data_IF_147109528793
#
_entry.id   IF_147109528793
#
_cell.length_a   1.000
_cell.length_b   1.000
_cell.length_c   1.000
_cell.angle_alpha   90.00
_cell.angle_beta   90.00
_cell.angle_gamma   90.00
#
_symmetry.space_group_name_H-M   'P 1'
#
loop_
_entity.id
_entity.type
_entity.pdbx_description
1 polymer ?
#
# COMPACT_ATOMS: atom_id res chain seq x y z
N UNK A 1 -4.19 -36.37 20.81
CA UNK A 1 -3.54 -35.58 20.45
C UNK A 1 -4.18 -34.84 19.25
N UNK A 2 -4.00 -33.00 19.75
CA UNK A 2 -4.78 -32.45 18.48
C UNK A 2 -3.75 -31.67 17.70
N UNK A 3 -3.86 -31.91 16.26
CA UNK A 3 -2.72 -31.09 15.54
C UNK A 3 -3.32 -29.57 15.55
N UNK A 4 -2.15 -28.60 16.22
CA UNK A 4 -2.64 -27.13 15.92
C UNK A 4 -2.66 -26.76 14.32
N UNK A 5 -3.00 -25.96 14.09
CA UNK A 5 -2.94 -25.21 12.59
C UNK A 5 -1.92 -24.46 12.49
N UNK A 6 -1.04 -24.90 11.60
CA UNK A 6 0.47 -24.22 11.46
C UNK A 6 -0.09 -22.79 10.83
N UNK A 7 0.23 -21.81 11.30
CA UNK A 7 0.06 -19.99 11.26
C UNK A 7 1.69 -20.02 10.13
N UNK A 8 0.52 -19.63 8.76
CA UNK A 8 1.09 -19.38 7.67
C UNK A 8 1.46 -17.92 7.98
N UNK A 9 2.76 -17.64 7.19
CA UNK A 9 3.45 -16.20 7.14
C UNK A 9 2.74 -15.42 6.84
N UNK A 10 2.99 -14.24 7.14
CA UNK A 10 2.63 -13.00 7.15
C UNK A 10 3.33 -12.25 6.21
N UNK A 11 2.39 -11.41 5.13
CA UNK A 11 2.92 -10.91 4.37
C UNK A 11 1.96 -9.80 4.35
N UNK A 12 2.55 -8.27 4.38
CA UNK A 12 1.62 -7.20 4.41
C UNK A 12 1.87 -6.35 2.60
N UNK A 13 -0.14 -6.90 2.62
CA UNK A 13 0.42 -6.40 1.22
C UNK A 13 -0.43 -5.09 1.50
N UNK A 14 0.09 -3.93 0.38
CA UNK A 14 -0.40 -2.35 0.45
C UNK A 14 -1.27 -2.50 -0.36
N UNK A 15 -1.56 -3.69 -1.47
CA UNK A 15 -2.55 -3.57 -2.76
C UNK A 15 -2.51 -5.27 -2.32
N UNK A 16 -3.58 -5.75 -2.60
CA UNK A 16 -4.72 -6.55 -2.80
C UNK A 16 -5.34 -7.68 -1.30
N UNK A 17 -6.52 -8.19 -2.07
CA UNK A 17 -7.97 -8.84 -1.16
C UNK A 17 -7.17 -10.48 -1.01
N UNK A 18 -7.99 -11.07 -0.05
CA UNK A 18 -7.37 -12.51 0.41
C UNK A 18 -8.75 -13.00 0.73
N UNK A 19 -9.36 -13.87 -0.08
CA UNK A 19 -10.49 -15.02 0.11
C UNK A 19 -10.35 -15.57 1.03
N UNK A 20 -11.04 -15.75 2.02
CA UNK A 20 -11.40 -16.53 3.26
C UNK A 20 -12.42 -17.47 2.61
N UNK A 21 -12.30 -18.87 3.11
CA UNK A 21 -13.32 -19.93 2.35
C UNK A 21 -15.22 -19.58 3.43
N UNK A 22 -15.88 -18.84 3.21
CA UNK A 22 -17.18 -18.55 3.65
C UNK A 22 -17.89 -18.45 2.62
N UNK A 23 -19.03 -19.64 1.80
CA UNK A 23 -19.96 -20.05 1.06
C UNK A 23 -20.08 -18.57 0.14
N UNK A 24 -20.67 -18.49 -1.28
CA UNK A 24 -20.56 -17.97 -2.13
C UNK A 24 -21.81 -16.72 -1.74
N UNK A 25 -21.31 -15.54 -1.83
CA UNK A 25 -21.94 -14.26 -2.55
C UNK A 25 -21.00 -14.18 -3.25
N UNK A 26 -21.55 -13.53 -4.46
CA UNK A 26 -21.06 -13.50 -5.78
C UNK A 26 -19.69 -13.04 -5.95
N UNK A 27 -18.90 -13.20 -7.11
CA UNK A 27 -17.39 -12.90 -6.85
C UNK A 27 -17.01 -11.12 -6.84
N UNK A 28 -16.46 -10.76 -5.77
CA UNK A 28 -16.10 -9.32 -5.36
C UNK A 28 -15.15 -9.77 -6.26
N UNK A 29 -15.42 -9.12 -7.70
CA UNK A 29 -14.39 -8.60 -8.17
C UNK A 29 -13.77 -7.69 -7.80
N UNK A 30 -12.48 -7.66 -7.53
CA UNK A 30 -11.03 -6.51 -7.50
C UNK A 30 -11.65 -5.84 -8.69
N UNK A 31 -12.24 -4.57 -9.17
CA UNK A 31 -12.07 -3.96 -9.96
C UNK A 31 -10.92 -3.32 -10.06
N UNK A 32 -10.35 -3.31 -11.62
CA UNK A 32 -8.89 -2.88 -11.82
C UNK A 32 -7.94 -3.71 -11.52
N UNK A 33 -7.61 -4.39 -12.31
CA UNK A 33 -6.30 -4.72 -12.63
C UNK A 33 -5.43 -3.64 -13.13
N UNK A 34 -4.98 -3.38 -11.97
CA UNK A 34 -3.92 -2.14 -11.75
C UNK A 34 -2.76 -2.32 -13.39
N UNK A 35 -3.00 -3.36 -13.57
CA UNK A 35 -1.88 -3.54 -14.60
C UNK A 35 -2.24 -4.12 -16.61
N UNK A 36 -2.56 -3.42 -17.14
CA UNK A 36 -2.73 -3.95 -18.30
C UNK A 36 -1.33 -3.97 -18.90
N UNK A 37 -1.48 -5.23 -19.95
CA UNK A 37 -0.15 -5.54 -20.91
C UNK A 37 0.33 -3.95 -21.40
N UNK A 38 1.43 -3.65 -21.78
CA UNK A 38 2.01 -2.83 -22.22
C UNK A 38 1.79 -1.60 -23.23
N UNK A 39 0.64 -0.79 -22.83
CA UNK A 39 0.25 0.60 -23.90
C UNK A 39 1.16 1.30 -24.91
N UNK A 40 1.46 1.79 -25.92
CA UNK A 40 2.77 2.23 -26.20
C UNK A 40 2.65 3.26 -25.27
N UNK A 41 3.60 4.26 -25.36
CA UNK A 41 4.19 5.33 -24.24
C UNK A 41 4.30 6.63 -25.23
N UNK A 42 3.19 8.01 -24.82
CA UNK A 42 2.82 9.22 -25.14
C UNK A 42 2.84 9.85 -23.91
N UNK A 43 3.86 10.74 -23.88
CA UNK A 43 3.98 11.47 -22.38
C UNK A 43 2.85 12.47 -22.41
N UNK A 44 2.27 12.25 -21.24
CA UNK A 44 1.04 12.91 -21.08
C UNK A 44 1.39 14.28 -20.95
N UNK A 45 0.69 15.56 -21.31
CA UNK A 45 1.05 16.66 -21.23
C UNK A 45 1.25 17.32 -20.07
N UNK A 46 0.73 16.90 -19.08
CA UNK A 46 0.74 17.11 -17.61
C UNK A 46 1.78 16.10 -16.69
N UNK A 47 2.61 15.90 -17.25
CA UNK A 47 3.61 15.20 -16.37
C UNK A 47 4.08 16.04 -15.04
N UNK A 48 3.99 15.00 -13.79
CA UNK A 48 4.41 16.00 -13.17
C UNK A 48 6.28 15.82 -12.52
N UNK A 49 6.63 17.42 -12.48
CA UNK A 49 7.82 16.80 -12.53
C UNK A 49 8.69 16.78 -11.55
N UNK A 50 10.11 16.15 -11.25
CA UNK A 50 10.76 15.28 -10.21
C UNK A 50 10.26 15.94 -8.51
N UNK A 51 10.71 17.57 -8.97
CA UNK A 51 10.71 17.92 -7.43
C UNK A 51 9.44 17.91 -6.48
N UNK A 52 8.55 17.79 -7.82
CA UNK A 52 6.97 17.68 -7.06
C UNK A 52 6.82 16.54 -6.60
N UNK A 53 7.47 15.27 -6.70
CA UNK A 53 7.26 13.80 -6.59
C UNK A 53 8.11 13.40 -4.99
N UNK A 54 9.17 14.24 -4.89
CA UNK A 54 9.88 14.73 -3.81
C UNK A 54 9.48 14.88 -2.53
N UNK A 55 8.73 16.06 -2.82
CA UNK A 55 7.45 16.84 -2.15
C UNK A 55 6.46 15.90 -1.62
N UNK A 56 5.53 15.19 -2.35
CA UNK A 56 4.81 13.72 -2.55
C UNK A 56 5.08 12.67 -1.16
N UNK A 57 6.27 12.50 -1.83
CA UNK A 57 7.35 11.12 -0.81
C UNK A 57 7.43 11.66 0.63
N UNK A 58 8.34 12.86 1.00
CA UNK A 58 8.68 13.65 2.10
C UNK A 58 7.01 13.91 3.01
N UNK A 59 6.21 14.14 2.21
CA UNK A 59 5.06 13.64 3.07
C UNK A 59 4.17 13.07 3.10
N UNK A 60 4.43 11.84 2.75
CA UNK A 60 3.55 10.91 2.44
C UNK A 60 3.06 9.97 3.51
N UNK A 61 1.59 10.28 4.13
CA UNK A 61 0.93 9.51 5.01
C UNK A 61 0.41 8.07 4.56
N UNK A 62 0.56 7.50 3.19
CA UNK A 62 0.35 6.43 3.40
C UNK A 62 1.37 5.77 2.02
N UNK A 63 1.27 4.55 1.96
CA UNK A 63 2.65 3.94 1.30
C UNK A 63 2.25 4.41 -0.40
N UNK A 64 1.13 4.64 -0.72
CA UNK A 64 0.52 5.17 -2.24
C UNK A 64 1.14 6.43 -3.02
N UNK A 65 1.39 7.18 -1.96
CA UNK A 65 2.32 8.72 -1.73
C UNK A 65 3.61 8.62 -2.20
N UNK A 66 4.18 7.33 -1.67
CA UNK A 66 6.32 7.09 -2.38
C UNK A 66 5.97 7.08 -3.73
N UNK A 67 6.42 8.16 -4.45
CA UNK A 67 6.66 8.38 -5.40
C UNK A 67 7.68 7.18 -6.14
N UNK A 68 8.75 7.15 -5.61
CA UNK A 68 9.97 6.20 -5.96
C UNK A 68 9.35 4.73 -5.69
N UNK A 69 9.05 4.18 -4.92
CA UNK A 69 8.31 2.89 -4.47
C UNK A 69 7.13 2.70 -5.90
N UNK A 70 6.16 3.79 -5.84
CA UNK A 70 5.03 3.60 -7.07
C UNK A 70 5.27 3.14 -8.27
N UNK A 71 6.72 3.60 -8.50
CA UNK A 71 7.18 3.86 -9.84
C UNK A 71 8.07 3.00 -10.24
N UNK A 72 9.14 2.40 -8.88
CA UNK A 72 9.58 1.22 -8.95
C UNK A 72 8.93 -0.54 -9.35
N UNK A 73 7.62 -0.54 -8.74
CA UNK A 73 7.14 -1.64 -8.54
C UNK A 73 5.63 -1.37 -9.33
N UNK A 74 5.64 -0.52 -10.41
CA UNK A 74 4.54 -0.29 -11.40
C UNK A 74 4.63 0.48 -12.56
N UNK A 75 4.25 0.11 -13.55
CA UNK A 75 3.91 1.10 -14.75
C UNK A 75 3.27 2.39 -14.77
N UNK A 76 3.28 2.59 -13.79
CA UNK A 76 2.20 3.69 -13.20
C UNK A 76 2.83 5.22 -13.30
N UNK A 77 1.96 6.43 -13.90
CA UNK A 77 2.61 7.19 -13.96
C UNK A 77 1.73 8.42 -13.50
N UNK A 78 2.42 9.11 -12.53
CA UNK A 78 1.97 9.85 -11.25
C UNK A 78 1.75 11.82 -12.31
N UNK A 79 0.60 11.99 -11.49
CA UNK A 79 0.05 13.28 -11.91
C UNK A 79 -0.69 13.89 -10.33
N UNK A 80 -0.76 14.99 -11.37
CA UNK A 80 -1.55 16.05 -9.98
C UNK A 80 -3.01 16.11 -10.19
N UNK A 81 -3.66 16.05 -8.92
CA UNK A 81 -5.44 16.49 -8.96
C UNK A 81 -5.59 16.94 -7.97
N UNK A 82 -6.21 18.43 -7.89
CA UNK A 82 -6.56 19.34 -6.89
C UNK A 82 -5.44 19.39 -6.10
N UNK A 83 -4.12 18.99 -5.69
CA UNK A 83 -3.12 18.77 -5.23
C UNK A 83 -3.06 17.54 -4.30
N UNK A 84 -3.74 16.39 -4.94
CA UNK A 84 -3.55 14.91 -4.81
C UNK A 84 -2.86 14.43 -5.30
N UNK A 85 -1.84 12.98 -5.46
CA UNK A 85 -1.34 12.70 -6.44
C UNK A 85 -2.40 11.31 -6.78
N UNK A 86 -2.43 11.38 -8.01
CA UNK A 86 -2.71 10.24 -8.80
C UNK A 86 -2.04 9.50 -9.68
N UNK A 87 -2.72 8.68 -9.82
CA UNK A 87 -1.65 7.73 -10.63
C UNK A 87 -2.11 7.08 -12.01
N UNK A 88 -2.06 6.82 -13.28
CA UNK A 88 -2.55 6.99 -14.66
C UNK A 88 -2.16 5.34 -15.14
N UNK A 89 -2.79 4.93 -15.75
CA UNK A 89 -2.65 3.23 -16.49
C UNK A 89 -3.26 3.21 -17.80
N UNK A 90 -2.75 4.32 -18.60
CA UNK A 90 -3.63 4.29 -19.69
C UNK A 90 -5.07 5.03 -19.44
N UNK A 91 -5.96 4.37 -19.72
CA UNK A 91 -8.25 5.02 -19.38
C UNK A 91 -7.79 4.61 -17.70
N UNK A 92 -7.58 4.22 -17.36
CA UNK A 92 -7.51 4.18 -15.69
C UNK A 92 -6.91 5.10 -14.66
N UNK A 93 -7.67 5.68 -13.87
CA UNK A 93 -7.07 6.98 -12.73
C UNK A 93 -7.18 6.15 -11.25
N UNK A 94 -6.44 6.66 -10.62
CA UNK A 94 -5.85 6.17 -9.26
C UNK A 94 -5.87 7.95 -8.60
N UNK A 95 -6.68 8.01 -7.72
CA UNK A 95 -6.38 9.34 -6.82
C UNK A 95 -6.34 9.44 -5.74
N UNK A 96 -5.18 9.32 -5.02
CA UNK A 96 -4.66 9.00 -3.42
C UNK A 96 -5.16 10.23 -2.64
N UNK A 97 -6.30 10.04 -2.82
CA UNK A 97 -7.17 11.11 -1.72
C UNK A 97 -6.79 11.13 -0.02
N UNK A 98 -5.50 10.64 0.50
CA UNK A 98 -5.21 11.13 1.84
C UNK A 98 -4.49 12.16 2.05
N UNK A 99 -4.67 13.39 2.84
CA UNK A 99 -3.79 14.42 3.15
C UNK A 99 -2.41 14.16 3.18
N UNK A 100 -1.37 14.66 2.71
CA UNK A 100 -0.45 14.40 2.92
C UNK A 100 0.52 15.05 4.32
N UNK A 101 1.19 14.42 5.29
CA UNK A 101 1.28 14.83 6.81
C UNK A 101 0.25 14.42 7.59
N UNK A 102 0.94 13.76 8.85
CA UNK A 102 0.25 13.16 9.91
C UNK A 102 -0.40 14.05 11.05
N UNK A 103 -1.37 14.61 10.55
CA UNK A 103 -3.00 14.73 11.72
C UNK A 103 -2.79 13.61 12.20
N UNK A 104 -2.44 13.23 13.40
CA UNK A 104 -2.90 11.44 13.85
C UNK A 104 -4.35 12.06 14.44
N UNK A 105 -5.35 11.85 13.72
CA UNK A 105 -6.56 11.86 14.25
C UNK A 105 -6.63 10.11 14.33
N UNK A 106 -7.12 9.70 15.57
CA UNK A 106 -7.58 8.41 15.51
C UNK A 106 -8.54 8.02 14.74
N UNK A 107 -9.00 6.70 15.12
CA UNK A 107 -10.26 5.76 15.28
C UNK A 107 -11.65 6.85 14.51
N UNK A 108 -12.19 7.89 14.90
CA UNK A 108 -12.93 8.95 14.65
C UNK A 108 -12.19 10.13 14.13
N UNK A 109 -11.78 10.04 13.00
CA UNK A 109 -11.19 11.79 12.19
C UNK A 109 -12.53 11.72 11.84
N UNK A 110 -13.14 12.58 12.06
CA UNK A 110 -14.42 13.36 11.62
C UNK A 110 -14.17 13.67 10.43
N UNK A 111 -14.99 13.73 9.10
CA UNK A 111 -14.57 14.49 7.56
C UNK A 111 -14.88 15.72 8.41
N UNK A 112 -13.58 16.40 7.97
CA UNK A 112 -14.07 18.01 8.00
C UNK A 112 -14.88 18.01 6.48
N UNK A 113 -15.02 19.48 6.74
CA UNK A 113 -16.33 19.28 5.67
C UNK A 113 -14.88 20.04 4.47
N UNK A 114 -13.71 20.93 4.96
CA UNK A 114 -13.00 21.56 3.44
C UNK A 114 -12.34 20.74 3.24
N UNK A 115 -12.24 18.80 4.08
CA UNK A 115 -11.11 17.90 3.77
C UNK A 115 -12.56 17.50 2.46
N UNK A 116 -13.71 16.89 2.89
CA UNK A 116 -14.31 16.69 1.82
C UNK A 116 -14.36 17.27 0.55
N UNK A 117 -14.58 18.58 0.64
CA UNK A 117 -14.69 20.31 -0.55
C UNK A 117 -13.27 19.55 -1.42
N UNK A 118 -12.12 19.87 -1.01
CA UNK A 118 -10.98 19.87 -1.49
C UNK A 118 -11.25 18.40 -1.97
N UNK A 119 -11.43 16.73 -1.78
CA UNK A 119 -10.89 15.52 -2.73
C UNK A 119 -12.25 15.82 -3.58
N UNK A 120 -13.56 16.45 -3.05
CA UNK A 120 -14.97 15.85 -4.16
C UNK A 120 -14.01 17.35 -5.23
N UNK A 121 -13.75 17.94 -5.05
CA UNK A 121 -12.82 18.70 -6.25
C UNK A 121 -11.70 18.43 -7.08
N UNK A 122 -10.88 17.61 -6.46
CA UNK A 122 -10.02 16.80 -7.02
C UNK A 122 -10.64 15.31 -8.10
N UNK A 123 -12.01 15.20 -7.09
CA UNK A 123 -12.45 13.92 -7.93
C UNK A 123 -12.74 14.63 -9.53
N UNK A 124 -13.53 15.68 -9.28
CA UNK A 124 -14.33 16.40 -9.96
C UNK A 124 -12.97 16.61 -11.56
N UNK A 125 -12.04 16.68 -11.22
CA UNK A 125 -10.35 17.67 -11.72
C UNK A 125 -10.25 15.78 -12.54
N UNK A 126 -10.33 14.79 -11.88
CA UNK A 126 -9.97 14.10 -12.28
C UNK A 126 -10.78 13.45 -13.63
N UNK A 127 -12.00 12.95 -13.37
CA UNK A 127 -12.78 12.71 -14.07
C UNK A 127 -12.97 13.68 -15.55
N UNK A 128 -12.31 14.84 -15.34
CA UNK A 128 -12.71 15.56 -16.35
C UNK A 128 -10.92 15.38 -17.51
N UNK A 129 -10.07 14.76 -17.09
CA UNK A 129 -9.00 14.36 -17.50
C UNK A 129 -9.35 13.53 -18.97
N UNK A 130 -8.83 13.91 -20.20
CA UNK A 130 -8.75 13.41 -21.35
C UNK A 130 -8.65 11.80 -21.13
N UNK A 131 -9.27 11.23 -21.76
CA UNK A 131 -8.64 10.09 -21.95
C UNK A 131 -9.07 8.50 -20.88
N UNK A 132 -9.49 8.99 -19.64
CA UNK A 132 -9.90 8.80 -18.90
C UNK A 132 -10.74 7.32 -18.95
N UNK A 133 -11.25 6.61 -18.54
CA UNK A 133 -12.54 6.26 -18.34
C UNK A 133 -13.06 5.39 -17.38
N UNK A 134 -12.37 4.94 -16.55
CA UNK A 134 -12.51 4.37 -15.14
C UNK A 134 -11.66 5.32 -14.20
N UNK A 135 -12.36 5.89 -12.84
CA UNK A 135 -11.52 6.52 -11.78
C UNK A 135 -11.31 5.33 -10.24
N UNK A 136 -10.69 5.20 -9.86
CA UNK A 136 -10.90 4.69 -8.62
C UNK A 136 -9.92 6.06 -7.00
N UNK A 137 -10.76 5.97 -6.33
CA UNK A 137 -10.61 6.93 -5.01
C UNK A 137 -9.91 6.35 -4.12
N UNK A 138 -8.83 6.19 -3.54
CA UNK A 138 -8.40 5.39 -2.18
C UNK A 138 -8.20 6.77 -1.21
N UNK A 139 -9.19 7.20 -0.53
CA UNK A 139 -9.67 7.60 0.81
C UNK A 139 -9.98 7.36 2.02
N UNK A 140 -10.09 8.40 3.02
CA UNK A 140 -10.38 8.06 4.32
C UNK A 140 -11.93 7.18 4.44
N UNK A 141 -12.71 8.14 3.41
CA UNK A 141 -14.41 8.26 3.17
C UNK A 141 -14.42 8.23 2.12
N UNK A 142 -15.88 7.40 1.57
CA UNK A 142 -16.57 7.72 0.32
C UNK A 142 -16.76 8.97 -0.31
N UNK A 143 -16.20 9.68 -1.37
CA UNK A 143 -16.50 10.87 -1.64
C UNK A 143 -17.82 11.25 -2.07
N UNK A 144 -18.04 12.37 -1.88
CA UNK A 144 -19.83 12.89 -2.25
C UNK A 144 -19.84 12.85 -3.95
N UNK A 145 -18.62 13.56 -4.54
CA UNK A 145 -18.83 13.35 -5.85
C UNK A 145 -18.82 11.97 -6.69
N UNK A 146 -18.74 10.92 -6.03
CA UNK A 146 -18.56 9.75 -6.24
C UNK A 146 -20.13 9.42 -6.49
N UNK A 147 -20.33 8.81 -8.08
CA UNK A 147 -21.60 8.61 -8.69
C UNK A 147 -22.33 7.47 -7.85
N UNK A 148 -23.81 7.64 -7.31
CA UNK A 148 -24.28 6.81 -6.85
C UNK A 148 -24.39 4.71 -7.22
N UNK A 149 -23.84 4.74 -8.49
CA UNK A 149 -23.26 3.40 -8.79
C UNK A 149 -21.74 2.88 -8.41
N UNK A 150 -21.10 4.29 -7.81
CA UNK A 150 -19.56 3.38 -7.83
C UNK A 150 -19.73 2.53 -6.85
N UNK A 151 -19.11 1.56 -6.91
CA UNK A 151 -18.38 0.47 -5.67
C UNK A 151 -17.33 0.60 -4.93
N UNK A 152 -17.78 0.51 -3.87
CA UNK A 152 -16.92 0.73 -2.81
C UNK A 152 -16.65 -0.09 -1.80
N UNK A 153 -15.13 -0.75 -1.34
CA UNK A 153 -14.70 -2.19 -1.00
C UNK A 153 -15.62 -1.77 0.65
N UNK A 154 -15.29 -3.15 1.15
CA UNK A 154 -15.44 -2.75 2.69
C UNK A 154 -14.27 -1.86 3.26
N UNK A 155 -14.37 -1.19 4.38
CA UNK A 155 -13.73 -0.19 5.06
C UNK A 155 -12.55 -1.22 5.98
N UNK A 156 -11.36 -0.41 5.35
CA UNK A 156 -10.45 -0.72 6.44
C UNK A 156 -9.42 0.37 6.89
N UNK A 157 -8.00 0.45 7.79
CA UNK A 157 -7.86 1.26 7.91
C UNK A 157 -5.97 0.93 7.70
N UNK A 158 -5.69 2.30 7.86
CA UNK A 158 -3.84 2.18 8.08
C UNK A 158 -4.15 1.80 9.41
N UNK A 159 -2.48 1.32 10.01
CA UNK A 159 -2.65 1.06 11.16
C UNK A 159 -0.90 1.11 11.39
N UNK A 160 -0.25 1.63 12.94
CA UNK A 160 1.00 2.29 13.29
C UNK A 160 1.36 2.38 14.62
N UNK A 161 2.69 2.47 14.96
CA UNK A 161 2.88 2.29 16.21
C UNK A 161 3.53 3.59 16.37
N UNK A 162 3.35 4.71 17.01
CA UNK A 162 4.68 5.44 17.26
C UNK A 162 6.03 5.07 18.01
N UNK A 163 6.89 5.77 17.48
CA UNK A 163 8.39 5.63 17.49
C UNK A 163 8.80 6.34 18.70
N UNK A 164 9.58 5.89 19.95
CA UNK A 164 10.20 6.72 20.90
C UNK A 164 11.76 7.33 20.17
N UNK A 165 11.64 8.34 20.92
CA UNK A 165 13.33 8.47 20.62
C UNK A 165 14.55 8.11 21.03
N UNK A 166 14.51 7.07 21.57
CA UNK A 166 15.36 6.03 22.00
C UNK A 166 14.71 4.75 21.79
N UNK A 167 15.25 3.55 20.93
CA UNK A 167 15.04 2.56 20.86
C UNK A 167 14.74 1.45 22.13
N UNK A 168 15.42 1.92 23.21
CA UNK A 168 15.92 1.05 24.78
C UNK A 168 14.14 1.85 25.25
N UNK A 169 13.34 2.72 24.76
CA UNK A 169 12.28 3.45 25.29
C UNK A 169 11.25 2.12 24.62
N UNK A 170 10.94 1.60 23.49
CA UNK A 170 10.07 0.64 22.49
C UNK A 170 9.38 -0.29 23.78
N UNK A 171 8.35 0.47 23.85
CA UNK A 171 7.11 -0.66 25.18
C UNK A 171 6.36 -2.11 24.21
N UNK A 172 7.05 -3.10 24.64
CA UNK A 172 6.81 -4.35 23.99
C UNK A 172 6.45 -4.72 25.34
N UNK A 173 5.09 -5.56 24.73
CA UNK A 173 4.51 -6.73 25.69
C UNK A 173 4.97 -7.88 25.99
N UNK A 174 4.96 -8.29 27.35
CA UNK A 174 5.74 -9.16 27.94
C UNK A 174 5.63 -10.44 26.88
N UNK A 175 4.78 -10.99 26.20
CA UNK A 175 4.97 -12.26 25.30
C UNK A 175 5.39 -11.84 24.26
N UNK A 176 5.24 -10.73 23.93
CA UNK A 176 6.30 -9.71 22.58
C UNK A 176 7.88 -9.79 22.44
N UNK A 177 8.20 -9.58 23.62
CA UNK A 177 9.50 -9.27 24.81
C UNK A 177 10.09 -10.95 24.66
N UNK A 178 9.57 -12.04 24.99
CA UNK A 178 9.73 -13.41 24.72
C UNK A 178 10.16 -13.93 23.57
N UNK A 179 9.04 -13.42 22.41
CA UNK A 179 8.92 -13.72 21.29
C UNK A 179 10.73 -13.15 20.65
N UNK A 180 10.78 -11.95 20.70
CA UNK A 180 12.59 -11.20 19.76
C UNK A 180 13.43 -11.84 20.73
N UNK A 181 13.26 -12.44 21.95
CA UNK A 181 14.72 -12.79 22.82
C UNK A 181 14.57 -14.33 22.44
N UNK A 182 13.57 -15.09 21.50
CA UNK A 182 14.14 -16.56 21.55
C UNK A 182 14.22 -16.32 19.77
N UNK A 183 13.91 -15.49 18.80
CA UNK A 183 14.17 -15.13 17.95
C UNK A 183 15.97 -14.97 17.37
N UNK A 184 16.25 -14.17 18.29
CA UNK A 184 17.45 -13.49 18.45
C UNK A 184 18.91 -14.80 18.57
N UNK A 185 18.14 -15.98 19.24
CA UNK A 185 19.10 -16.77 19.80
C UNK A 185 19.03 -17.78 18.27
N UNK A 186 18.24 -18.05 17.68
CA UNK A 186 17.97 -18.75 16.34
C UNK A 186 18.38 -18.01 15.11
N UNK A 187 18.12 -16.49 14.81
CA UNK A 187 18.25 -15.43 13.65
C UNK A 187 19.25 -14.99 13.87
N UNK A 188 20.07 -14.35 13.18
CA UNK A 188 20.87 -12.94 12.77
C UNK A 188 19.96 -11.68 12.13
N UNK A 189 19.71 -11.00 12.54
CA UNK A 189 18.93 -8.91 11.71
C UNK A 189 20.19 -8.88 10.97
N UNK A 190 20.31 -8.58 10.27
CA UNK A 190 21.09 -7.38 9.24
C UNK A 190 20.79 -6.67 8.27
N UNK A 191 21.29 -5.72 7.93
CA UNK A 191 20.64 -4.94 6.71
C UNK A 191 22.16 -5.31 5.21
N UNK A 192 21.45 -5.84 4.19
CA UNK A 192 21.53 -6.15 3.26
C UNK A 192 20.95 -5.72 1.89
N UNK A 193 21.99 -5.50 0.55
CA UNK A 193 21.32 -5.63 -0.24
C UNK A 193 20.34 -6.77 -0.89
N UNK A 194 19.82 -6.36 -1.74
CA UNK A 194 19.35 -7.83 -2.71
C UNK A 194 19.78 -8.92 -3.09
N UNK A 195 19.81 -9.94 -3.17
CA UNK A 195 20.31 -11.43 -3.20
C UNK A 195 19.31 -12.19 -4.29
N UNK A 196 20.49 -13.22 -5.20
CA UNK A 196 19.54 -14.39 -5.38
C UNK A 196 18.39 -15.28 -4.51
N UNK A 197 18.43 -15.26 -3.40
CA UNK A 197 17.67 -15.71 -2.46
C UNK A 197 16.70 -15.22 -1.61
N UNK A 198 16.75 -13.81 -1.68
CA UNK A 198 15.45 -12.98 -1.34
C UNK A 198 14.35 -13.45 -2.72
N UNK A 199 14.99 -12.86 -3.85
CA UNK A 199 14.08 -13.41 -4.83
C UNK A 199 13.38 -15.23 -5.18
N UNK A 200 14.44 -15.94 -4.78
CA UNK A 200 13.86 -17.36 -4.87
C UNK A 200 12.68 -17.48 -3.67
N UNK A 201 12.74 -16.87 -2.69
CA UNK A 201 11.54 -16.92 -1.38
C UNK A 201 10.99 -15.90 -1.74
N UNK A 202 10.39 -14.86 -2.82
CA UNK A 202 9.61 -14.37 -3.29
C UNK A 202 8.67 -15.37 -3.78
N UNK A 203 9.66 -16.15 -5.06
CA UNK A 203 9.07 -16.90 -6.34
C UNK A 203 8.02 -17.68 -5.34
N UNK A 204 8.79 -18.78 -3.93
CA UNK A 204 8.29 -19.55 -3.40
C UNK A 204 7.16 -19.17 -2.83
N UNK A 205 6.91 -17.75 -2.22
CA UNK A 205 5.37 -17.31 -2.02
C UNK A 205 4.46 -16.93 -3.07
N UNK A 206 5.32 -16.40 -3.93
CA UNK A 206 3.80 -16.31 -5.30
C UNK A 206 3.22 -17.71 -5.81
N UNK A 207 4.31 -18.58 -5.91
CA UNK A 207 3.62 -20.42 -6.21
C UNK A 207 2.70 -21.13 -4.92
N UNK A 208 2.84 -20.11 -3.71
CA UNK A 208 2.13 -21.21 -2.99
C UNK A 208 0.28 -20.81 -2.84
N UNK A 209 0.43 -19.37 -3.51
CA UNK A 209 -1.24 -18.79 -3.40
C UNK A 209 -1.37 -18.55 -4.67
N UNK A 210 -2.74 -18.55 -5.35
CA UNK A 210 -3.22 -17.94 -6.26
C UNK A 210 -3.26 -15.99 -6.04
N UNK A 211 -2.00 -15.31 -6.28
CA UNK A 211 -2.27 -13.85 -6.80
C UNK A 211 -2.52 -13.33 -7.92
N UNK A 212 -3.54 -12.35 -7.79
CA UNK A 212 -3.70 -11.31 -8.88
C UNK A 212 -2.12 -11.32 -10.28
N UNK A 213 -2.21 -11.01 -11.14
CA UNK A 213 -1.29 -10.75 -12.55
C UNK A 213 -0.45 -9.21 -11.82
N UNK A 214 -1.33 -8.14 -11.36
CA UNK A 214 -0.61 -7.10 -10.49
C UNK A 214 0.25 -7.49 -9.32
N UNK A 215 -0.12 -8.30 -8.57
CA UNK A 215 0.06 -8.47 -7.34
C UNK A 215 1.50 -9.45 -7.68
N UNK A 216 1.65 -10.59 -8.36
CA UNK A 216 2.76 -10.91 -8.93
C UNK A 216 3.88 -10.07 -9.63
N UNK A 217 3.87 -9.26 -10.36
CA UNK A 217 4.10 -8.33 -10.49
C UNK A 217 5.19 -6.98 -9.82
N UNK A 218 4.38 -6.68 -9.06
CA UNK A 218 4.79 -6.09 -8.16
C UNK A 218 5.95 -6.24 -7.29
N UNK A 219 5.66 -8.25 -6.41
CA UNK A 219 6.30 -8.95 -6.21
C UNK A 219 7.50 -8.79 -6.45
N UNK A 220 7.85 -9.16 -8.14
CA UNK A 220 8.79 -9.43 -8.69
C UNK A 220 9.73 -8.01 -8.98
N UNK A 221 9.36 -6.79 -8.61
CA UNK A 221 9.45 -5.52 -8.46
C UNK A 221 10.43 -5.07 -7.35
N UNK A 222 10.56 -5.92 -6.07
CA UNK A 222 10.61 -5.52 -4.82
C UNK A 222 12.28 -5.56 -5.02
N UNK A 223 13.29 -6.14 -5.48
CA UNK A 223 14.27 -6.12 -5.99
C UNK A 223 15.06 -4.57 -6.64
N UNK A 224 14.52 -4.56 -7.68
CA UNK A 224 14.59 -3.19 -8.09
C UNK A 224 14.18 -2.29 -7.72
N UNK A 225 12.97 -2.09 -6.78
CA UNK A 225 12.64 -1.21 -5.85
C UNK A 225 13.80 -1.02 -4.93
N UNK A 226 14.26 -1.92 -4.00
CA UNK A 226 15.36 -1.72 -3.18
C UNK A 226 17.10 -1.07 -3.83
N UNK A 227 16.96 -1.52 -4.93
CA UNK A 227 18.40 -1.28 -5.66
C UNK A 227 17.78 0.15 -5.86
N UNK A 228 17.09 0.80 -6.56
CA UNK A 228 16.84 2.03 -7.18
C UNK A 228 16.92 3.32 -6.08
N UNK A 229 15.99 2.72 -4.87
CA UNK A 229 15.59 3.72 -3.63
C UNK A 229 16.63 3.77 -2.63
N UNK A 230 17.30 4.50 -2.67
CA UNK A 230 18.56 4.71 -1.52
C UNK A 230 17.61 4.55 0.17
N UNK A 231 16.50 5.04 0.29
CA UNK A 231 16.20 4.87 1.53
C UNK A 231 14.64 4.03 1.37
N UNK A 232 14.98 2.67 0.76
CA UNK A 232 14.27 1.87 0.87
C UNK A 232 15.23 0.69 1.37
N UNK A 233 14.99 0.21 2.41
CA UNK A 233 15.90 -1.10 3.11
C UNK A 233 15.49 -2.20 3.89
N UNK A 234 16.38 -3.28 3.19
CA UNK A 234 16.30 -4.47 3.16
C UNK A 234 16.85 -4.87 4.26
N UNK A 235 16.23 -5.62 5.63
CA UNK A 235 16.56 -6.45 6.48
C UNK A 235 15.97 -7.95 6.22
N UNK A 236 17.44 -8.69 6.48
CA UNK A 236 17.57 -10.21 6.15
C UNK A 236 17.22 -10.87 8.10
N UNK A 237 16.54 -11.84 7.83
CA UNK A 237 17.12 -12.85 8.97
C UNK A 237 17.49 -13.81 8.53
N UNK A 238 18.75 -13.99 9.07
CA UNK A 238 19.33 -15.47 8.67
C UNK A 238 19.87 -16.33 9.85
N UNK A 239 20.09 -17.61 9.54
CA UNK A 239 19.75 -18.55 10.60
C UNK A 239 21.54 -18.91 10.74
N UNK A 240 22.34 -19.67 11.40
CA UNK A 240 23.85 -19.59 12.32
C UNK A 240 24.33 -20.31 10.65
N UNK A 241 23.65 -21.05 9.89
CA UNK A 241 24.78 -21.69 8.56
C UNK A 241 24.40 -20.55 7.91
N UNK A 242 23.57 -19.24 7.80
CA UNK A 242 23.75 -18.42 6.95
C UNK A 242 22.41 -18.21 5.76
N UNK A 243 21.80 -19.15 5.81
CA UNK A 243 20.14 -19.73 5.77
C UNK A 243 18.99 -18.57 5.48
N UNK A 244 18.98 -18.26 4.52
CA UNK A 244 17.56 -17.07 4.54
C UNK A 244 16.40 -17.70 5.45
N UNK A 245 15.89 -16.98 6.67
CA UNK A 245 15.13 -17.34 7.27
C UNK A 245 13.91 -16.68 6.42
N UNK A 246 13.97 -15.07 6.62
CA UNK A 246 13.10 -14.24 5.80
C UNK A 246 14.09 -12.80 5.90
N UNK A 247 13.15 -11.96 4.96
CA UNK A 247 13.28 -10.22 5.13
C UNK A 247 12.16 -9.55 4.99
N UNK A 248 12.55 -8.42 5.33
CA UNK A 248 11.20 -7.16 5.44
C UNK A 248 11.94 -5.99 4.95
N UNK A 249 11.24 -5.33 4.06
CA UNK A 249 11.22 -3.85 3.13
C UNK A 249 10.98 -2.58 3.87
N UNK A 250 11.66 -1.77 4.42
CA UNK A 250 11.07 -0.42 4.85
C UNK A 250 11.61 0.52 3.63
N UNK A 251 10.51 1.69 3.76
CA UNK A 251 10.58 2.82 3.12
C UNK A 251 11.13 3.72 4.46
N UNK A 252 12.29 4.74 3.92
CA UNK A 252 12.23 5.83 5.50
C UNK A 252 12.41 7.04 4.24
N UNK A 253 11.36 7.15 3.63
CA UNK A 253 12.18 8.35 2.24
C UNK A 253 10.94 9.48 2.90
N UNK A 254 9.83 9.00 3.36
CA UNK A 254 8.70 10.28 4.37
C UNK A 254 9.59 10.62 5.80
N UNK A 255 9.49 12.26 5.56
CA UNK A 255 9.54 12.62 6.68
C UNK A 255 9.02 12.11 8.23
N UNK A 256 9.48 11.76 9.15
CA UNK A 256 8.67 10.94 10.37
C UNK A 256 8.38 9.92 10.35
N UNK A 257 7.90 9.36 9.38
CA UNK A 257 7.17 7.91 8.77
C UNK A 257 7.98 6.90 8.08
N UNK A 258 8.43 5.97 9.11
CA UNK A 258 9.07 4.62 8.21
C UNK A 258 7.09 3.94 7.73
N UNK A 259 8.06 3.35 6.32
CA UNK A 259 6.82 2.07 6.15
C UNK A 259 7.05 1.05 6.25
N UNK A 260 6.60 0.10 6.78
CA UNK A 260 6.55 -1.20 6.54
C UNK A 260 5.90 -2.14 5.41
N UNK A 261 6.42 -1.79 4.11
CA UNK A 261 5.93 -2.41 2.81
C UNK A 261 6.11 -3.72 2.32
N UNK A 262 6.97 -4.63 2.76
CA UNK A 262 7.29 -5.81 2.22
C UNK A 262 7.69 -6.70 3.67
N UNK A 263 6.98 -7.99 3.99
CA UNK A 263 7.84 -9.17 4.66
C UNK A 263 7.27 -10.61 4.54
N UNK A 264 8.48 -11.36 4.11
CA UNK A 264 8.28 -12.92 3.13
C UNK A 264 8.89 -13.47 4.56
N UNK A 265 8.83 -14.46 5.03
CA UNK A 265 9.35 -15.62 5.85
C UNK A 265 9.39 -16.72 5.10
N UNK A 266 10.35 -17.85 5.10
CA UNK A 266 10.35 -19.07 5.35
C UNK A 266 9.35 -19.97 5.90
N UNK A 267 9.02 -21.06 5.10
CA UNK A 267 7.79 -21.91 5.49
C UNK A 267 8.68 -22.24 6.92
N UNK A 268 9.61 -22.56 7.08
CA UNK A 268 10.00 -23.45 8.86
C UNK A 268 11.25 -22.87 9.11
N UNK A 269 11.06 -21.19 8.80
CA UNK A 269 12.04 -20.28 9.84
C UNK A 269 11.39 -19.95 11.28
N UNK A 270 12.49 -19.67 12.01
CA UNK A 270 11.97 -19.85 13.82
C UNK A 270 10.98 -19.07 14.19
N UNK A 271 10.12 -19.57 15.11
CA UNK A 271 9.07 -18.52 15.62
C UNK A 271 9.13 -17.25 16.19
N UNK A 272 9.01 -16.21 15.83
CA UNK A 272 9.86 -14.71 16.02
C UNK A 272 10.09 -14.39 14.59
N UNK A 273 10.21 -14.81 13.63
CA UNK A 273 11.19 -14.09 12.41
C UNK A 273 10.89 -12.81 12.14
N UNK A 274 9.89 -12.84 11.87
CA UNK A 274 8.83 -11.57 11.37
C UNK A 274 8.41 -10.33 12.90
N UNK A 275 8.46 -11.01 13.86
CA UNK A 275 8.70 -9.89 15.00
C UNK A 275 9.97 -9.36 14.84
N UNK A 276 11.11 -10.00 14.96
CA UNK A 276 12.40 -9.36 14.69
C UNK A 276 13.12 -8.79 13.60
N UNK A 277 12.34 -8.96 12.38
CA UNK A 277 12.61 -8.11 11.28
C UNK A 277 11.84 -6.74 11.54
N UNK A 278 10.73 -6.62 11.73
CA UNK A 278 9.91 -5.57 12.39
C UNK A 278 10.20 -4.98 13.59
N UNK A 279 11.11 -5.36 14.62
CA UNK A 279 11.96 -5.18 15.40
C UNK A 279 13.11 -3.83 14.94
N UNK A 280 13.86 -4.63 13.99
CA UNK A 280 14.51 -3.89 13.19
C UNK A 280 14.67 -3.17 12.52
N UNK A 281 13.49 -2.99 11.74
CA UNK A 281 12.76 -1.52 10.79
C UNK A 281 12.42 -0.74 11.70
N UNK A 282 11.87 -0.84 13.07
CA UNK A 282 11.49 0.35 13.89
C UNK A 282 12.99 0.66 14.51
N UNK A 283 13.85 0.32 15.31
CA UNK A 283 15.51 0.45 15.77
C UNK A 283 15.59 1.28 14.02
N UNK A 284 15.82 0.97 13.28
CA UNK A 284 16.37 1.99 12.38
C UNK A 284 15.59 2.87 11.93
N UNK A 285 14.50 3.10 12.09
CA UNK A 285 13.64 4.29 12.42
C UNK A 285 13.84 5.56 13.34
N UNK A 286 13.77 4.60 14.47
CA UNK A 286 14.39 5.36 15.81
C UNK A 286 15.75 6.22 15.45
N UNK A 287 16.88 5.18 15.29
CA UNK A 287 17.98 5.95 14.34
C UNK A 287 18.52 7.26 13.57
N UNK A 288 17.35 6.72 12.96
CA UNK A 288 17.05 7.98 11.90
C UNK A 288 16.00 9.26 12.07
N UNK A 289 15.61 9.24 13.29
CA UNK A 289 14.48 10.35 14.19
C UNK A 289 13.41 10.20 13.80
N UNK A 290 12.75 9.45 12.85
CA UNK A 290 11.60 9.09 12.89
C UNK A 290 10.57 8.41 13.88
N UNK A 291 9.05 9.46 13.82
CA UNK A 291 8.71 8.94 15.14
C UNK A 291 7.42 8.29 14.90
N UNK A 292 7.05 7.59 13.70
CA UNK A 292 6.36 6.77 13.57
C UNK A 292 6.36 5.83 12.52
N UNK A 293 6.06 4.27 12.62
CA UNK A 293 5.97 3.15 11.78
C UNK A 293 4.66 2.66 11.42
N UNK A 294 4.53 3.47 9.80
CA UNK A 294 3.21 3.00 9.42
C UNK A 294 3.31 1.29 8.94
N UNK A 295 2.51 0.40 9.33
CA UNK A 295 2.25 -1.34 9.33
C UNK A 295 1.04 -1.30 7.99
N UNK A 296 0.91 -0.03 7.04
CA UNK A 296 -0.13 -0.71 6.25
C UNK A 296 -1.74 -0.81 6.72
N UNK A 297 -2.32 -1.31 5.61
CA UNK A 297 -3.76 -1.70 5.85
C UNK A 297 -4.49 -2.80 6.45
N UNK A 298 -5.23 -3.00 7.35
CA UNK A 298 -5.19 -4.11 8.05
C UNK A 298 -5.96 -5.43 7.48
N UNK A 299 -5.87 -5.48 6.19
CA UNK A 299 -6.36 -6.50 4.86
C UNK A 299 -7.07 -7.55 5.53
N UNK A 300 -6.95 -8.70 6.63
CA UNK A 300 -6.90 -9.91 7.33
C UNK A 300 -7.07 -10.00 8.70
N UNK A 301 -8.29 -10.54 9.37
CA UNK A 301 -8.20 -10.53 10.79
C UNK A 301 -6.63 -11.11 11.67
N UNK A 302 -6.06 -11.70 10.67
CA UNK A 302 -4.16 -12.34 10.97
C UNK A 302 -3.60 -11.34 11.32
N UNK A 303 -3.53 -10.51 10.15
CA UNK A 303 -2.64 -9.30 9.89
C UNK A 303 -2.53 -8.08 11.29
N UNK A 304 -4.07 -8.03 11.59
CA UNK A 304 -4.64 -7.12 12.20
C UNK A 304 -4.26 -7.77 14.06
N UNK A 305 -4.07 -9.19 13.97
CA UNK A 305 -4.27 -9.66 15.08
C UNK A 305 -2.67 -9.46 15.13
N UNK A 306 -1.40 -9.08 14.32
CA UNK A 306 -0.23 -9.14 14.26
C UNK A 306 0.16 -7.51 14.80
N UNK A 307 -0.28 -6.73 14.15
CA UNK A 307 -0.70 -5.32 14.27
C UNK A 307 -0.43 -5.05 16.17
N UNK A 308 -1.99 -6.00 16.15
CA UNK A 308 -2.49 -5.60 17.64
C UNK A 308 -1.46 -5.99 18.76
N UNK A 309 -0.41 -7.27 18.30
CA UNK A 309 0.51 -7.73 19.51
C UNK A 309 1.53 -6.75 19.35
N UNK A 310 1.58 -5.71 18.65
CA UNK A 310 2.69 -4.50 18.54
C UNK A 310 2.10 -3.72 19.06
N UNK A 311 1.14 -3.37 19.95
CA UNK A 311 0.33 -2.22 20.19
C UNK A 311 0.09 -0.79 19.41
N UNK A 312 -0.25 -1.24 17.84
CA UNK A 312 -0.25 -0.64 16.89
C UNK A 312 -1.58 -0.32 17.00
N UNK A 313 -2.27 0.72 16.65
CA UNK A 313 -3.76 1.32 16.68
C UNK A 313 -3.81 1.89 15.42
N UNK A 314 -4.85 2.65 15.04
CA UNK A 314 -5.51 2.86 13.53
C UNK A 314 -4.91 4.43 13.61
N UNK A 315 -4.02 4.67 12.65
CA UNK A 315 -3.83 5.97 12.35
C UNK A 315 -4.96 6.73 11.18
N UNK A 316 -5.40 6.05 10.38
CA UNK A 316 -6.21 6.77 9.60
C UNK A 316 -7.61 5.64 8.71
N UNK A 317 -8.45 6.30 8.69
CA UNK A 317 -9.33 4.90 8.03
C UNK A 317 -8.86 5.01 6.40
N UNK A 318 -9.37 3.96 5.44
CA UNK A 318 -9.45 3.80 4.79
C UNK A 318 -10.12 2.87 3.72
N UNK A 319 -10.83 3.79 2.95
CA UNK A 319 -11.80 2.99 1.44
C UNK A 319 -11.56 3.18 0.35
N UNK A 320 -11.91 2.34 -0.58
CA UNK A 320 -11.48 2.63 -2.18
C UNK A 320 -12.70 2.86 -2.77
N UNK A 321 -13.00 3.66 -3.32
CA UNK A 321 -14.47 3.94 -4.55
C UNK A 321 -13.82 3.84 -5.50
N UNK A 322 -14.71 3.10 -6.47
CA UNK A 322 -14.26 2.99 -8.00
C UNK A 322 -15.57 3.01 -8.77
N UNK A 323 -15.63 3.16 -10.16
CA UNK A 323 -16.31 3.76 -10.74
C UNK A 323 -16.23 3.33 -12.86
N UNK A 324 -16.70 3.97 -13.45
CA UNK A 324 -16.59 4.04 -15.11
C UNK A 324 -17.01 5.70 -14.90
N UNK A 325 -15.84 6.74 -15.89
CA UNK A 325 -16.21 7.83 -15.83
C UNK A 325 -17.16 7.85 -17.31
N UNK A 326 -18.51 8.14 -16.76
CA UNK A 326 -19.57 8.43 -18.35
C UNK A 326 -19.34 9.82 -18.58
N UNK A 327 -18.70 9.74 -19.48
CA UNK A 327 -18.83 11.27 -20.26
C UNK A 327 -19.76 11.71 -20.59
N UNK A 328 -20.65 12.71 -20.40
CA UNK A 328 -21.70 12.92 -21.70
C UNK A 328 -21.63 12.94 -22.85
N UNK A 329 -22.69 11.57 -23.13
CA UNK A 329 -22.38 11.51 -24.71
C UNK A 329 -22.44 13.09 -25.48
N UNK A 330 -21.67 13.48 -26.18
CA UNK A 330 -22.10 14.96 -26.96
C UNK A 330 -23.41 14.50 -27.97
N UNK A 331 -24.07 14.58 -27.27
CA UNK A 331 -25.82 14.42 -28.11
C UNK A 331 -24.90 15.15 -29.76
N UNK A 332 -24.55 14.09 -30.35
CA UNK A 332 -24.22 14.41 -31.52
C UNK A 332 -25.11 15.28 -32.22
N UNK A 333 -24.44 16.26 -33.08
CA UNK A 333 -24.99 17.22 -34.04
C UNK A 333 -26.28 16.86 -34.55
N UNK A 334 -25.82 15.10 -35.05
CA UNK A 334 -27.21 14.44 -35.39
C UNK A 334 -28.66 14.21 -34.71
N UNK A 335 -28.49 14.25 -33.20
CA UNK A 335 -29.50 14.25 -32.69
C UNK A 335 -30.12 15.36 -32.33
N UNK A 336 -29.32 16.25 -32.42
CA UNK A 336 -29.71 18.19 -32.75
C UNK A 336 -30.66 18.35 -34.45
N UNK A 337 -30.19 17.87 -35.39
CA UNK A 337 -30.77 17.83 -35.84
C UNK A 337 -32.13 16.73 -36.09
N UNK A 338 -31.88 15.84 -36.08
CA UNK A 338 -33.38 14.95 -35.70
C UNK A 338 -34.24 15.71 -34.56
N UNK A 339 -34.20 16.35 -33.90
CA UNK A 339 -35.21 17.02 -33.32
C UNK A 339 -35.25 18.49 -34.07
N UNK A 340 -34.98 18.88 -34.70
CA UNK A 340 -34.67 20.22 -35.35
C UNK A 340 -35.72 19.67 -36.58
N UNK A 341 -35.61 18.68 -37.66
CA UNK A 341 -35.89 18.19 -38.89
C UNK A 341 -37.64 17.14 -38.83
N UNK A 342 -37.63 16.94 -37.42
CA UNK A 342 -39.14 16.52 -37.16
C UNK A 342 -39.25 15.40 -37.64
N UNK A 343 -38.78 14.48 -38.07
CA UNK A 343 -38.38 12.92 -38.70
C UNK A 343 -38.02 12.06 -37.58
#
# INVERSE_FOLDING_TARGET
MKSVPSAGGIVIKSFSSQRSAITPAGPARFPINLFPERAARGFPENAMPPSRWAAFAAEAAVPEQLVPYVRAVSDLEPLECGGFLAWRNGPALVLVGHDAGLKQGGAEQERSRPEAARLDAAVGEASSLRGIESLTVLAPFRPDAAPEWAVSTRPDAYWGIPLPTDAADMAYGQKLRNQLRRARRDILIAREGWKPDHAELVEQYIRSRPFAPGTRHLFRHIGPYVEAVPDALLFAARDCEGALQGFAVGDYTALGTVFHLFAFRAPESPPGTADALLDALAAEGIRRGHTLLNLGLGINPGIVFFKRKWNATILRPHVETSWAVQRPQEAGLLGSLKKLFGM
#
